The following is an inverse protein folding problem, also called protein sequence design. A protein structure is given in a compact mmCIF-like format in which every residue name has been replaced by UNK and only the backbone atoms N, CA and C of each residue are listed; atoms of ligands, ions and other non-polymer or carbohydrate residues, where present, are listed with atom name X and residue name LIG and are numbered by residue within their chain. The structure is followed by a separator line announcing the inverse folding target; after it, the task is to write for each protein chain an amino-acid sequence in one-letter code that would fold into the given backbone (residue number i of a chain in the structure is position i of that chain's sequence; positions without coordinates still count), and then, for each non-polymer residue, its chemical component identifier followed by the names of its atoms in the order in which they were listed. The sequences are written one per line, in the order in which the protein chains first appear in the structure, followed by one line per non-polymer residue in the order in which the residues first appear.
data_IF_259369938933
#
_entry.id   IF_259369938933
#
_cell.length_a   1.000
_cell.length_b   1.000
_cell.length_c   1.000
_cell.angle_alpha   90.00
_cell.angle_beta   90.00
_cell.angle_gamma   90.00
#
_symmetry.space_group_name_H-M   'P 1'
#
loop_
_entity.id
_entity.type
_entity.pdbx_description
1 polymer ?
#
# COMPACT_ATOMS: atom_id res chain seq x y z
N UNK A 1 -8.39 -5.89 5.15
CA UNK A 1 -7.99 -5.00 5.22
C UNK A 1 -8.26 -3.71 4.13
N UNK A 2 -8.62 -2.68 4.60
CA UNK A 2 -9.08 -1.92 3.12
C UNK A 2 -7.59 -1.49 2.83
N UNK A 3 -7.33 -1.39 1.57
CA UNK A 3 -6.21 -0.95 0.45
C UNK A 3 -6.57 0.19 -0.25
N UNK A 4 -5.95 0.54 -0.91
CA UNK A 4 -6.08 1.87 -1.92
C UNK A 4 -4.75 2.27 -2.86
N UNK A 5 -4.65 2.23 -3.94
CA UNK A 5 -3.98 2.96 -4.67
C UNK A 5 -4.23 4.43 -4.54
N UNK A 6 -2.78 5.25 -4.65
CA UNK A 6 -2.99 6.40 -5.21
C UNK A 6 -1.88 7.16 -5.50
N UNK A 7 -2.17 8.34 -6.25
CA UNK A 7 -1.29 8.80 -7.16
C UNK A 7 -0.22 9.61 -5.80
N UNK A 8 1.29 9.62 -6.15
CA UNK A 8 2.41 10.22 -5.24
C UNK A 8 2.31 11.22 -4.17
N UNK A 9 1.45 12.69 -5.44
CA UNK A 9 1.42 13.71 -5.19
C UNK A 9 0.30 13.85 -4.10
N UNK A 10 -1.01 12.94 -4.20
CA UNK A 10 -1.69 12.38 -2.65
C UNK A 10 -1.68 12.77 -1.69
N UNK A 11 -2.38 13.73 -0.83
CA UNK A 11 -2.32 14.07 0.23
C UNK A 11 -2.59 12.42 1.02
N UNK A 12 -1.94 11.73 2.18
CA UNK A 12 -2.50 10.52 2.88
C UNK A 12 -3.45 11.01 3.56
N UNK A 13 -4.45 10.58 4.13
CA UNK A 13 -6.02 11.35 4.68
C UNK A 13 -5.82 10.78 6.07
N UNK A 14 -6.21 11.00 6.75
CA UNK A 14 -6.37 10.79 8.30
C UNK A 14 -6.68 9.66 8.47
N UNK A 15 -6.29 8.75 9.23
CA UNK A 15 -6.73 7.39 9.39
C UNK A 15 -5.85 6.22 8.04
N UNK A 16 -5.31 6.69 7.31
CA UNK A 16 -4.66 6.00 6.27
C UNK A 16 -3.05 6.49 6.72
N UNK A 17 -2.16 5.39 6.47
CA UNK A 17 -0.97 5.41 5.93
C UNK A 17 -0.26 4.57 4.94
N UNK A 18 0.80 4.77 4.73
CA UNK A 18 1.73 3.77 3.29
C UNK A 18 2.13 1.92 4.17
N UNK A 19 1.34 1.45 3.35
CA UNK A 19 1.16 -0.01 3.64
C UNK A 19 2.68 -0.79 3.45
N UNK A 20 2.82 -1.25 4.74
CA UNK A 20 3.97 -2.30 4.66
C UNK A 20 4.54 -3.55 3.62
N UNK A 21 5.65 -3.76 3.73
CA UNK A 21 5.97 -5.11 2.59
C UNK A 21 4.93 -6.37 3.35
N UNK A 22 5.31 -6.59 4.58
CA UNK A 22 4.65 -7.58 4.31
C UNK A 22 3.27 -7.72 4.49
N UNK A 23 2.77 -6.41 5.19
CA UNK A 23 1.13 -6.33 4.84
C UNK A 23 0.46 -6.10 3.06
N UNK A 24 1.05 -5.95 2.67
CA UNK A 24 0.92 -6.23 0.86
C UNK A 24 1.14 -7.10 0.28
N UNK A 25 2.14 -8.43 0.86
CA UNK A 25 2.38 -9.33 0.58
C UNK A 25 1.22 -10.14 1.22
N UNK A 26 0.78 -9.96 2.43
CA UNK A 26 -0.44 -10.58 2.81
C UNK A 26 -2.02 -10.41 2.12
N UNK A 27 -1.93 -8.83 2.15
CA UNK A 27 -3.13 -8.48 0.77
C UNK A 27 -3.02 -9.24 -0.50
N UNK A 28 -2.21 -9.80 -0.98
CA UNK A 28 -1.74 -10.28 -2.38
C UNK A 28 -2.22 -11.89 -2.56
N UNK A 29 -1.71 -12.58 -0.90
CA UNK A 29 -2.22 -13.72 -0.62
C UNK A 29 -3.67 -14.03 -0.87
N UNK A 30 -4.50 -12.86 -0.16
CA UNK A 30 -6.17 -12.58 0.06
C UNK A 30 -6.39 -11.98 -0.96
N UNK A 31 -5.63 -12.04 -2.74
CA UNK A 31 -6.02 -11.41 -3.53
C UNK A 31 -6.68 -10.15 -3.40
N UNK A 32 -6.30 -8.92 -2.43
CA UNK A 32 -7.44 -7.87 -2.55
C UNK A 32 -6.24 -6.72 -2.52
N UNK A 33 -4.75 -7.04 -3.03
CA UNK A 33 -4.32 -6.25 -3.62
C UNK A 33 -4.60 -6.61 -5.40
N UNK A 34 -4.40 -7.59 -5.55
CA UNK A 34 -4.46 -7.95 -6.78
C UNK A 34 -4.94 -6.70 -8.07
N UNK A 35 -6.18 -6.55 -7.43
CA UNK A 35 -7.32 -5.90 -8.15
C UNK A 35 -7.37 -4.35 -8.11
N UNK A 36 -6.70 -3.82 -7.31
CA UNK A 36 -6.48 -2.63 -7.27
C UNK A 36 -4.81 -2.18 -7.78
N UNK A 37 -3.80 -2.87 -8.47
CA UNK A 37 -2.81 -2.51 -9.29
C UNK A 37 -3.33 -2.90 -11.02
N UNK A 38 -3.20 -1.77 -11.58
CA UNK A 38 -2.30 -1.79 -12.91
C UNK A 38 -1.62 -2.74 -13.60
N UNK A 39 -1.86 -3.15 -14.62
CA UNK A 39 -0.38 -3.78 -15.36
C UNK A 39 1.05 -3.24 -15.48
N UNK A 40 0.55 -2.21 -15.25
CA UNK A 40 2.20 -1.22 -15.61
C UNK A 40 2.34 -0.77 -14.55
N UNK A 41 1.88 -0.66 -13.36
CA UNK A 41 1.99 0.11 -12.02
C UNK A 41 3.20 -0.10 -11.14
N UNK A 42 3.75 0.89 -10.57
CA UNK A 42 4.83 1.59 -9.97
C UNK A 42 4.34 1.93 -8.59
N UNK A 43 4.72 0.98 -7.30
CA UNK A 43 4.10 1.15 -6.15
C UNK A 43 4.80 1.18 -4.97
N UNK A 44 5.06 2.67 -4.27
CA UNK A 44 5.50 2.63 -2.96
C UNK A 44 4.83 1.66 -1.92
N UNK A 45 5.64 1.33 -1.26
CA UNK A 45 5.33 0.96 -0.31
C UNK A 45 6.12 1.41 1.67
N UNK A 46 5.72 1.43 2.71
CA UNK A 46 6.62 2.16 3.65
C UNK A 46 7.81 1.97 3.42
N UNK A 47 8.48 0.73 3.07
CA UNK A 47 9.57 -0.22 3.60
C UNK A 47 9.98 -1.13 2.06
N UNK A 48 9.41 -0.97 1.50
CA UNK A 48 9.84 -1.50 -0.05
C UNK A 48 9.02 -1.28 -1.18
N UNK A 49 8.48 -1.80 -1.99
CA UNK A 49 7.45 -1.23 -3.11
C UNK A 49 6.92 -2.65 -4.04
N UNK A 50 6.33 -2.57 -4.88
CA UNK A 50 5.48 -3.52 -5.08
C UNK A 50 5.12 -3.42 -6.93
N UNK A 51 5.05 -4.22 -7.88
CA UNK A 51 4.58 -4.02 -9.44
C UNK A 51 3.43 -4.46 -10.08
N UNK A 52 2.80 -3.78 -10.59
CA UNK A 52 1.53 -4.45 -11.09
C UNK A 52 1.91 -5.87 -11.63
N UNK A 53 0.81 -6.32 -12.54
CA UNK A 53 0.15 -7.92 -13.37
C UNK A 53 1.68 -8.00 -14.21
N UNK A 54 1.70 -6.81 -15.33
CA UNK A 54 3.01 -7.05 -15.84
C UNK A 54 4.45 -7.26 -15.70
N UNK A 55 4.29 -7.18 -14.40
CA UNK A 55 6.02 -7.84 -13.56
C UNK A 55 5.30 -8.89 -12.64
N UNK A 56 4.68 -9.80 -12.52
CA UNK A 56 3.83 -10.22 -11.61
C UNK A 56 3.83 -10.04 -10.34
N UNK A 57 3.26 -8.82 -9.98
CA UNK A 57 3.61 -8.26 -8.66
C UNK A 57 4.87 -8.48 -8.06
N UNK A 58 5.85 -8.43 -8.75
CA UNK A 58 7.16 -8.24 -8.18
C UNK A 58 7.36 -7.49 -6.93
N UNK A 59 7.77 -7.69 -5.66
CA UNK A 59 8.00 -7.29 -4.63
C UNK A 59 9.17 -7.09 -4.31
N UNK A 60 9.86 -6.11 -3.67
CA UNK A 60 11.29 -5.72 -3.30
C UNK A 60 11.41 -5.00 -1.77
N UNK A 61 12.50 -5.38 -0.90
CA UNK A 61 13.00 -4.26 0.08
C UNK A 61 13.64 -3.84 -0.30
N UNK A 62 13.39 -1.70 -0.80
CA UNK A 62 14.20 -1.14 -1.09
C UNK A 62 13.57 0.41 -1.40
N UNK A 63 14.24 1.47 -1.22
CA UNK A 63 13.68 2.49 -1.53
C UNK A 63 13.77 2.56 -2.80
N UNK A 64 13.12 2.76 -3.88
CA UNK A 64 13.34 3.31 -5.29
C UNK A 64 12.40 4.56 -5.39
N UNK A 65 12.89 5.70 -5.46
CA UNK A 65 12.75 7.42 -5.32
C UNK A 65 11.88 7.51 -6.56
N UNK A 66 11.72 6.93 -7.39
CA UNK A 66 10.68 7.44 -8.56
C UNK A 66 9.43 6.20 -8.73
N UNK A 67 9.03 6.05 -7.60
CA UNK A 67 7.63 5.06 -8.15
C UNK A 67 5.96 6.44 -8.13
N UNK A 68 5.55 6.34 -8.75
CA UNK A 68 4.72 6.96 -9.48
C UNK A 68 2.69 7.26 -8.29
N UNK A 69 2.99 5.62 -7.64
CA UNK A 69 1.81 5.55 -7.04
C UNK A 69 2.46 5.30 -5.04
N UNK A 70 1.26 5.35 -4.27
CA UNK A 70 1.65 4.58 -3.18
C UNK A 70 0.29 3.46 -2.76
N UNK A 71 0.78 3.00 -1.95
CA UNK A 71 -0.67 1.95 -1.57
C UNK A 71 -0.12 2.47 -0.18
N UNK A 72 -1.99 2.36 0.15
CA UNK A 72 -2.09 2.86 1.24
C UNK A 72 -3.29 1.94 2.00
N UNK A 73 -2.43 1.85 3.37
CA UNK A 73 -3.69 0.93 4.51
C UNK A 73 -4.76 1.85 5.12
N UNK A 74 -5.92 1.34 5.64
CA UNK A 74 -6.58 1.88 6.52
C UNK A 74 -5.63 1.45 7.58
N UNK A 75 -5.37 2.69 9.09
CA UNK A 75 -4.98 2.38 10.08
C UNK A 75 -6.68 1.89 11.19
N UNK A 76 -6.84 1.02 11.60
CA UNK A 76 -7.87 0.53 12.69
C UNK A 76 -7.28 1.63 13.21
N UNK A 77 -8.44 2.44 13.61
CA UNK A 77 -8.24 3.60 14.73
C UNK A 77 -7.92 2.61 15.91
N UNK A 78 -7.50 2.58 16.79
CA UNK A 78 -7.21 2.13 18.85
C UNK A 78 -8.73 3.31 18.72
N UNK A 79 -9.48 3.24 18.52
CA UNK A 79 -10.70 3.66 19.47
C UNK A 79 -9.77 3.41 20.87
N UNK A 80 -9.52 3.99 21.40
CA UNK A 80 -9.41 3.98 23.21
C UNK A 80 -8.85 4.79 23.98
N UNK A 81 -9.74 4.85 24.22
CA UNK A 81 -10.16 5.80 26.12
C UNK A 81 -9.75 7.47 25.98
N UNK A 82 -10.20 7.79 25.79
CA UNK A 82 -10.63 9.41 27.01
C UNK A 82 -12.25 9.29 28.03
N UNK A 83 -11.97 8.48 28.47
CA UNK A 83 -13.06 8.90 29.94
C UNK A 83 -11.89 9.18 30.99
N UNK A 84 -12.15 10.87 31.39
CA UNK A 84 -12.48 10.30 32.81
C UNK A 84 -13.52 11.79 32.70
#
# INVERSE_FOLDING_TARGET
MHFKVVERSYCTPRGWRLATYEEVKNGLKGNEVQGLLKEWDRVRLLDGWILGSGYDFEMGHDFRSCLGYMLLIETQSPENEDSP
#
